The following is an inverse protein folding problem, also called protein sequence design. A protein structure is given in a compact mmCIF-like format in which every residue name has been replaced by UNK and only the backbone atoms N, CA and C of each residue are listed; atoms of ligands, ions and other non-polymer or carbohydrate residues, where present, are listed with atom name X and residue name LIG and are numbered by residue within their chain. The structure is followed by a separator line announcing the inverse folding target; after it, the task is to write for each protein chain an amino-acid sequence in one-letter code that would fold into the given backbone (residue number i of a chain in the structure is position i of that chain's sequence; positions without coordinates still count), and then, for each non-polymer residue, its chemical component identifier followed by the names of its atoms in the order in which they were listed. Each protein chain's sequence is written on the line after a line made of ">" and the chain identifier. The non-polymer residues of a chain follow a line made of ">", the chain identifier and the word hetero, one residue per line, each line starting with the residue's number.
data_IF_240751649541
#
_entry.id   IF_240751649541
#
_cell.length_a   1.000
_cell.length_b   1.000
_cell.length_c   1.000
_cell.angle_alpha   90.00
_cell.angle_beta   90.00
_cell.angle_gamma   90.00
#
_symmetry.space_group_name_H-M   'P 1'
#
loop_
_entity.id
_entity.type
_entity.pdbx_description
1 polymer ?
#
# COMPACT_ATOMS: atom_id res chain seq x y z
N UNK A 1 -5.77 3.20 30.57
CA UNK A 1 -5.65 3.32 28.81
C UNK A 1 -5.60 2.26 28.23
N UNK A 2 -6.39 1.56 27.73
CA UNK A 2 -6.44 0.17 27.14
C UNK A 2 -5.90 0.39 25.44
N UNK A 3 -4.48 -0.15 25.62
CA UNK A 3 -3.79 -0.23 24.49
C UNK A 3 -4.43 -1.23 23.75
N UNK A 4 -5.27 -1.08 22.79
CA UNK A 4 -5.97 -1.64 21.68
C UNK A 4 -4.59 -2.44 21.13
N UNK A 5 -5.00 -3.93 21.04
CA UNK A 5 -4.17 -4.73 20.60
C UNK A 5 -3.15 -4.34 18.92
N UNK A 6 -2.24 -4.16 18.78
CA UNK A 6 -2.04 -3.61 17.78
C UNK A 6 -2.03 -4.50 16.03
N UNK A 7 -2.47 -5.69 16.70
CA UNK A 7 -2.06 -6.57 15.51
C UNK A 7 -3.54 -6.75 14.91
N UNK A 8 -4.67 -6.34 15.36
CA UNK A 8 -6.09 -5.70 15.29
C UNK A 8 -6.08 -4.56 14.73
N UNK A 9 -5.14 -3.45 14.67
CA UNK A 9 -5.46 -2.80 14.23
C UNK A 9 -4.64 -2.48 12.71
N UNK A 10 -3.80 -3.30 12.46
CA UNK A 10 -2.67 -3.53 11.46
C UNK A 10 -3.99 -4.51 10.57
N UNK A 11 -4.70 -5.45 10.88
CA UNK A 11 -5.90 -6.43 10.27
C UNK A 11 -6.61 -5.35 9.53
N UNK A 12 -6.99 -4.18 9.71
CA UNK A 12 -8.20 -3.02 9.65
C UNK A 12 -7.51 -2.39 8.73
N UNK A 13 -6.35 -2.14 8.43
CA UNK A 13 -5.79 -1.27 7.29
C UNK A 13 -6.56 -1.37 6.13
N UNK A 14 -6.54 -0.99 5.50
CA UNK A 14 -7.13 -0.90 4.17
C UNK A 14 -5.90 -1.50 2.75
N UNK A 15 -6.09 -2.10 2.29
CA UNK A 15 -5.14 -2.49 0.76
C UNK A 15 -4.32 -0.85 0.46
N UNK A 16 -3.10 -1.68 0.36
CA UNK A 16 -2.12 -0.16 -0.55
C UNK A 16 -2.98 0.15 -1.51
N UNK A 17 -2.90 1.82 -1.78
CA UNK A 17 -3.37 2.24 -2.86
C UNK A 17 -2.47 3.05 -3.36
N UNK A 18 -2.55 2.92 -4.76
CA UNK A 18 -1.26 3.73 -5.57
C UNK A 18 -1.94 5.44 -5.57
N UNK A 19 -0.17 6.01 -5.42
CA UNK A 19 -0.45 7.47 -5.31
C UNK A 19 -1.00 8.21 -6.07
N UNK A 20 -0.85 7.73 -7.65
CA UNK A 20 -0.68 8.42 -8.78
C UNK A 20 -2.27 8.41 -9.17
N UNK A 21 -2.58 6.67 -9.33
CA UNK A 21 -4.06 6.37 -10.12
C UNK A 21 -5.22 6.05 -8.87
N UNK A 22 -4.69 5.60 -7.59
CA UNK A 22 -5.78 5.22 -6.69
C UNK A 22 -5.74 3.59 -6.67
N UNK A 23 -5.56 3.02 -7.67
CA UNK A 23 -5.78 1.55 -7.80
C UNK A 23 -5.25 0.86 -6.28
N UNK A 24 -5.64 -0.18 -6.56
CA UNK A 24 -5.17 -1.03 -5.38
C UNK A 24 -3.60 -1.51 -5.99
N UNK A 25 -2.46 -1.51 -5.30
CA UNK A 25 -2.01 -2.18 -5.68
C UNK A 25 -1.46 -3.54 -4.75
N UNK A 26 -1.46 -4.97 -5.59
CA UNK A 26 -0.95 -5.95 -5.54
C UNK A 26 0.78 -6.52 -5.67
N UNK A 27 1.00 -5.72 -4.11
CA UNK A 27 2.30 -6.09 -3.85
C UNK A 27 2.77 -7.48 -2.79
N UNK A 28 4.02 -7.37 -2.42
CA UNK A 28 4.23 -8.00 -1.18
C UNK A 28 4.53 -6.89 -0.21
N UNK A 29 4.19 -7.67 1.09
CA UNK A 29 3.90 -6.84 2.30
C UNK A 29 5.28 -5.94 2.68
N UNK A 30 6.22 -6.31 2.12
CA UNK A 30 7.54 -5.65 2.11
C UNK A 30 7.90 -4.50 0.65
N UNK A 31 6.91 -3.82 -0.25
CA UNK A 31 7.63 -2.89 -1.18
C UNK A 31 7.43 -1.68 -0.34
N UNK A 32 8.05 -0.91 -0.82
CA UNK A 32 8.06 0.59 -0.22
C UNK A 32 7.82 1.24 -1.26
N UNK A 33 7.13 1.07 -2.19
CA UNK A 33 7.03 1.59 -3.96
C UNK A 33 5.51 2.00 -3.28
N UNK A 34 5.36 3.59 -3.84
CA UNK A 34 3.87 3.81 -3.41
C UNK A 34 3.24 4.18 -4.67
N UNK A 35 3.38 3.54 -5.67
CA UNK A 35 3.40 3.49 -7.40
C UNK A 35 2.78 2.05 -7.70
N UNK A 36 2.12 1.92 -8.56
CA UNK A 36 1.56 1.05 -8.97
C UNK A 36 2.41 0.46 -10.37
N UNK A 37 2.62 -0.80 -10.66
CA UNK A 37 3.66 -1.07 -12.09
C UNK A 37 3.19 -0.51 -13.42
N UNK A 38 1.89 0.16 -13.46
CA UNK A 38 1.40 1.01 -14.41
C UNK A 38 2.15 2.49 -14.62
N UNK A 39 1.74 2.69 -13.28
CA UNK A 39 2.48 3.67 -13.21
C UNK A 39 3.83 4.49 -12.96
N UNK A 40 4.70 3.17 -12.83
CA UNK A 40 5.90 3.13 -12.19
C UNK A 40 6.86 2.89 -14.17
N UNK A 41 6.36 1.91 -14.73
CA UNK A 41 6.77 2.12 -16.33
C UNK A 41 6.03 3.18 -16.83
N UNK A 42 5.67 4.36 -16.56
CA UNK A 42 5.76 5.72 -17.36
C UNK A 42 6.96 6.72 -16.89
N UNK A 43 7.58 6.35 -16.31
CA UNK A 43 8.59 7.10 -15.60
C UNK A 43 9.68 6.64 -15.96
N UNK A 44 10.13 5.26 -16.81
CA UNK A 44 11.22 4.85 -17.50
C UNK A 44 11.67 5.18 -19.01
N UNK A 45 11.12 6.34 -19.64
CA UNK A 45 11.50 6.83 -20.21
C UNK A 45 12.95 7.66 -20.25
#
# INVERSE_FOLDING_TARGET
>A
MQTKNPLEFFRTLPPKQCSECGTHIIEQAESYLMECDRCLSKHED
#
